data_IF_012252208467
#
_entry.id   IF_012252208467
#
_cell.length_a   1.000
_cell.length_b   1.000
_cell.length_c   1.000
_cell.angle_alpha   90.00
_cell.angle_beta   90.00
_cell.angle_gamma   90.00
#
_symmetry.space_group_name_H-M   'P 1'
#
loop_
_entity.id
_entity.type
_entity.pdbx_description
1 polymer ?
#
# COMPACT_ATOMS: atom_id res chain seq x y z
N UNK A 1 38.47 9.87 19.25
CA UNK A 1 39.30 10.01 18.27
C UNK A 1 39.49 8.70 17.82
N UNK A 2 39.11 7.79 16.43
CA UNK A 2 39.87 6.20 16.38
C UNK A 2 39.62 6.72 14.37
N UNK A 3 40.28 6.73 13.86
CA UNK A 3 40.59 7.39 12.50
C UNK A 3 41.04 5.73 11.98
N UNK A 4 40.16 5.19 10.95
CA UNK A 4 41.31 4.98 9.71
C UNK A 4 41.20 3.22 10.14
N UNK A 5 40.82 2.20 8.85
CA UNK A 5 41.49 1.52 8.12
C UNK A 5 40.14 1.10 7.11
N UNK A 6 40.26 1.61 5.99
CA UNK A 6 39.83 1.27 4.84
C UNK A 6 40.28 -0.25 4.44
N UNK A 7 40.23 -1.12 4.16
CA UNK A 7 39.98 -1.84 3.28
C UNK A 7 39.20 -2.88 3.17
N UNK A 8 38.61 -3.51 2.18
CA UNK A 8 37.75 -4.74 1.17
C UNK A 8 36.38 -4.94 1.89
N UNK A 9 35.50 -4.80 0.85
CA UNK A 9 34.31 -5.49 1.23
C UNK A 9 33.17 -5.38 2.26
N UNK A 10 32.45 -4.41 2.05
CA UNK A 10 31.20 -4.86 2.59
C UNK A 10 30.40 -4.24 1.36
N UNK A 11 30.56 -5.77 0.65
CA UNK A 11 29.60 -6.20 -0.31
C UNK A 11 28.99 -7.97 0.04
N UNK A 12 28.16 -7.72 0.70
CA UNK A 12 27.05 -8.87 0.77
C UNK A 12 26.25 -8.85 1.87
N UNK A 13 24.59 -8.18 1.80
CA UNK A 13 23.48 -9.08 1.93
C UNK A 13 22.62 -7.48 1.46
N UNK A 14 21.82 -7.83 0.72
CA UNK A 14 20.17 -7.18 0.12
C UNK A 14 20.52 -8.02 -1.53
N UNK A 15 20.55 -9.20 -1.62
CA UNK A 15 20.06 -9.68 -3.22
C UNK A 15 18.87 -10.31 -2.82
N UNK A 16 18.01 -9.11 -2.20
CA UNK A 16 16.74 -9.68 -1.73
C UNK A 16 15.36 -8.66 -1.94
N UNK A 17 14.06 -9.52 -2.58
CA UNK A 17 13.11 -9.10 -2.66
C UNK A 17 12.67 -8.15 -1.54
N UNK A 18 12.08 -7.04 -1.89
CA UNK A 18 11.73 -5.82 -1.00
C UNK A 18 9.97 -5.75 -0.92
N UNK A 19 9.22 -6.34 0.48
CA UNK A 19 7.94 -5.68 0.66
C UNK A 19 8.33 -4.44 0.87
N UNK A 20 7.80 -3.27 0.72
CA UNK A 20 7.34 -1.99 1.00
C UNK A 20 6.07 -2.03 2.43
N UNK A 21 5.97 -1.71 3.47
CA UNK A 21 4.76 -1.39 4.32
C UNK A 21 4.66 -0.10 4.61
N UNK A 22 3.94 0.65 4.14
CA UNK A 22 4.00 2.39 4.16
C UNK A 22 2.50 2.38 4.92
N UNK A 23 3.14 2.75 6.64
CA UNK A 23 1.72 3.23 6.87
C UNK A 23 1.75 4.87 7.13
N UNK A 24 0.85 5.18 6.91
CA UNK A 24 0.72 6.85 6.53
C UNK A 24 -0.42 7.29 6.15
N UNK A 25 -1.52 8.42 6.73
CA UNK A 25 -2.16 9.28 6.18
C UNK A 25 -1.93 10.58 5.85
N UNK A 26 -1.73 10.57 4.07
CA UNK A 26 -1.52 11.70 4.04
C UNK A 26 -3.12 13.02 4.04
N UNK A 27 -2.90 13.38 5.03
CA UNK A 27 -3.65 14.60 5.26
C UNK A 27 -2.82 15.86 5.59
N UNK A 28 -3.53 17.00 5.59
CA UNK A 28 -2.91 18.21 6.53
C UNK A 28 -3.78 18.80 7.74
N UNK A 29 -3.02 18.26 8.75
CA UNK A 29 -3.62 18.82 10.20
C UNK A 29 -4.06 17.76 10.79
N UNK A 30 -3.38 17.04 11.65
CA UNK A 30 -4.00 16.47 13.18
C UNK A 30 -2.58 16.70 14.06
N UNK A 31 -2.57 17.03 14.89
CA UNK A 31 -1.27 17.25 16.94
C UNK A 31 -1.67 16.22 16.84
N UNK A 32 -0.57 14.69 17.25
CA UNK A 32 -1.24 13.70 18.07
C UNK A 32 -0.12 13.85 19.38
N UNK A 33 -1.47 13.44 20.29
CA UNK A 33 -0.55 13.16 22.01
C UNK A 33 -0.56 11.71 22.01
N UNK A 34 0.68 11.27 23.02
CA UNK A 34 1.35 9.99 22.93
C UNK A 34 0.59 9.25 23.70
N UNK A 35 0.77 7.68 23.44
CA UNK A 35 0.32 6.89 24.51
C UNK A 35 0.98 5.39 23.77
N UNK A 36 1.91 4.68 25.44
CA UNK A 36 2.90 3.39 24.87
C UNK A 36 1.69 2.54 25.02
N UNK A 37 2.71 1.31 23.73
CA UNK A 37 2.57 -0.21 24.40
C UNK A 37 3.50 -0.91 22.81
N UNK A 38 4.12 -2.26 23.55
CA UNK A 38 4.32 -3.19 22.79
C UNK A 38 4.12 -4.58 22.67
N UNK A 39 3.33 -5.22 21.51
CA UNK A 39 4.31 -5.85 20.25
C UNK A 39 3.90 -5.11 19.11
N UNK A 40 4.20 -6.04 18.11
CA UNK A 40 4.16 -5.12 16.67
C UNK A 40 3.31 -3.90 16.57
N UNK A 41 4.05 -2.84 17.18
CA UNK A 41 2.64 -1.61 18.04
C UNK A 41 3.48 -0.76 16.89
N UNK A 42 2.47 -0.18 15.71
CA UNK A 42 2.20 0.66 15.19
C UNK A 42 3.23 2.48 15.74
N UNK A 43 3.68 3.16 15.45
CA UNK A 43 4.21 4.13 16.30
C UNK A 43 5.66 4.21 16.18
N UNK A 44 6.48 3.61 16.30
CA UNK A 44 7.89 3.75 15.84
C UNK A 44 8.58 4.71 15.27
N UNK A 45 9.03 5.28 15.41
CA UNK A 45 10.39 5.87 14.55
C UNK A 45 11.24 5.94 13.67
N UNK A 46 10.87 4.64 13.59
CA UNK A 46 12.33 4.32 12.82
C UNK A 46 11.74 3.31 11.76
N UNK A 47 12.14 2.81 10.63
CA UNK A 47 12.13 1.61 9.52
C UNK A 47 12.93 0.12 10.23
N UNK A 48 11.99 -0.82 9.77
CA UNK A 48 12.16 -2.32 10.48
C UNK A 48 12.56 -2.93 8.93
N UNK A 49 13.06 -3.98 9.18
CA UNK A 49 13.64 -5.01 8.17
C UNK A 49 13.09 -6.39 9.47
N UNK A 50 12.16 -7.09 9.01
CA UNK A 50 11.73 -8.44 9.17
C UNK A 50 11.69 -9.32 8.04
N UNK A 51 11.31 -10.37 8.56
CA UNK A 51 11.42 -11.75 7.84
C UNK A 51 9.92 -11.92 7.26
N UNK A 52 9.45 -12.30 6.23
CA UNK A 52 8.61 -12.67 5.82
C UNK A 52 8.53 -13.87 4.92
N UNK A 53 7.67 -14.71 5.28
CA UNK A 53 7.54 -15.98 4.93
C UNK A 53 6.89 -16.12 3.58
N UNK A 54 6.24 -15.25 2.48
CA UNK A 54 5.84 -15.16 1.74
C UNK A 54 6.97 -14.90 0.39
N UNK A 55 7.84 -14.07 1.21
CA UNK A 55 8.84 -13.69 0.07
C UNK A 55 9.88 -14.83 -0.44
N UNK A 56 10.03 -15.07 -1.23
CA UNK A 56 11.07 -15.67 -2.10
C UNK A 56 12.11 -15.13 -2.25
N UNK A 57 13.41 -15.69 -1.96
CA UNK A 57 15.14 -15.16 -2.67
C UNK A 57 15.98 -15.44 -2.06
N UNK A 58 17.40 -15.26 -1.47
CA UNK A 58 18.21 -15.03 -0.56
C UNK A 58 18.03 -13.75 -0.08
N UNK A 59 17.72 -13.86 1.31
CA UNK A 59 18.22 -12.56 2.24
C UNK A 59 16.65 -11.96 2.18
N UNK A 60 15.61 -13.01 1.71
CA UNK A 60 14.72 -11.86 1.86
C UNK A 60 13.93 -11.37 3.14
N UNK A 61 13.53 -9.96 2.74
CA UNK A 61 13.12 -8.73 4.04
C UNK A 61 12.03 -7.87 3.66
N UNK A 62 11.53 -7.79 4.59
CA UNK A 62 10.02 -7.20 4.75
C UNK A 62 10.68 -5.72 4.98
N UNK A 63 10.63 -4.56 4.48
CA UNK A 63 10.80 -3.32 5.21
C UNK A 63 9.55 -2.69 5.55
N UNK A 64 9.31 -2.02 6.87
CA UNK A 64 8.24 -1.44 7.52
C UNK A 64 8.51 -0.06 8.07
N UNK A 65 7.85 0.92 7.22
CA UNK A 65 8.19 2.34 6.94
C UNK A 65 7.77 3.08 9.16
N UNK A 66 7.91 3.66 10.10
CA UNK A 66 7.23 4.26 10.48
C UNK A 66 5.95 4.97 9.98
N UNK A 67 5.08 5.84 10.93
CA UNK A 67 3.85 6.54 10.44
C UNK A 67 4.67 7.67 9.36
N UNK A 68 3.81 7.67 8.03
CA UNK A 68 4.96 8.59 7.49
C UNK A 68 3.83 9.68 7.39
N UNK A 69 3.33 11.40 7.73
CA UNK A 69 2.38 12.41 7.71
C UNK A 69 3.24 13.27 6.96
N UNK A 70 2.00 13.47 5.85
CA UNK A 70 2.26 14.55 5.22
C UNK A 70 3.78 14.33 3.96
N UNK A 71 4.28 16.34 4.26
CA UNK A 71 5.21 16.16 3.42
C UNK A 71 6.52 15.82 3.80
N UNK A 72 7.07 15.44 5.26
CA UNK A 72 7.82 14.87 6.11
C UNK A 72 7.81 13.37 5.49
N UNK A 73 6.41 13.00 5.93
CA UNK A 73 6.59 11.43 5.28
C UNK A 73 6.76 11.47 3.97
N UNK A 74 6.92 11.80 3.19
CA UNK A 74 7.31 11.45 1.79
C UNK A 74 9.03 11.83 1.27
N UNK A 75 9.07 12.63 2.29
CA UNK A 75 10.80 13.29 2.16
C UNK A 75 11.53 11.70 2.73
N UNK A 76 10.80 11.54 4.06
CA UNK A 76 11.37 10.19 4.59
C UNK A 76 11.16 8.99 3.71
N UNK A 77 10.24 8.85 2.74
CA UNK A 77 9.95 7.70 2.08
C UNK A 77 10.67 7.45 0.95
N UNK A 78 11.14 8.53 0.25
CA UNK A 78 11.84 9.47 -0.70
C UNK A 78 13.78 8.82 -0.21
N UNK A 79 14.01 9.42 1.00
CA UNK A 79 15.29 9.02 1.64
C UNK A 79 15.40 7.41 1.78
N UNK A 80 14.12 6.76 2.42
CA UNK A 80 14.66 5.07 2.51
C UNK A 80 14.27 4.70 1.22
N UNK A 81 13.56 4.94 -0.10
CA UNK A 81 13.78 4.21 -1.15
C UNK A 81 15.04 4.23 -1.98
N UNK A 82 16.12 5.48 -1.70
CA UNK A 82 17.49 5.79 -2.02
C UNK A 82 18.23 4.73 -1.20
N UNK A 83 18.14 5.06 -0.23
CA UNK A 83 18.88 4.19 0.96
C UNK A 83 18.78 2.81 -0.11
N UNK A 84 17.49 1.99 -0.03
CA UNK A 84 17.35 0.44 -0.41
C UNK A 84 17.76 0.68 -1.70
N UNK A 85 17.96 1.25 -2.66
CA UNK A 85 18.90 1.21 -4.25
C UNK A 85 20.26 1.22 -3.83
N UNK A 86 20.73 2.01 -3.12
CA UNK A 86 22.12 2.00 -2.49
C UNK A 86 22.34 1.19 -2.34
N UNK A 87 22.07 -0.13 -1.05
CA UNK A 87 21.94 -1.46 -0.74
C UNK A 87 22.25 -2.04 -1.49
N UNK A 88 21.80 -1.93 -3.18
CA UNK A 88 21.73 -3.17 -4.04
C UNK A 88 20.18 -3.58 -3.67
N UNK A 89 19.50 -3.24 -3.28
CA UNK A 89 17.98 -4.29 -3.00
C UNK A 89 17.18 -4.51 -4.37
N UNK A 90 16.30 -5.70 -4.32
CA UNK A 90 15.43 -6.03 -5.83
C UNK A 90 14.43 -6.43 -5.35
N UNK A 91 13.61 -6.94 -6.13
CA UNK A 91 12.24 -6.94 -6.22
C UNK A 91 12.01 -8.18 -6.93
N UNK A 92 10.87 -9.32 -6.76
CA UNK A 92 10.84 -10.28 -7.69
C UNK A 92 9.35 -10.57 -7.31
N UNK A 93 8.86 -11.23 -8.34
CA UNK A 93 7.07 -12.22 -8.35
C UNK A 93 6.50 -12.48 -6.78
N UNK A 94 7.52 -12.71 -6.17
CA UNK A 94 6.85 -12.68 -4.87
C UNK A 94 7.06 -11.64 -3.77
N UNK A 95 7.36 -10.71 -4.08
CA UNK A 95 7.48 -8.83 -3.70
C UNK A 95 6.11 -8.56 -3.48
N UNK A 96 5.65 -7.97 -2.42
CA UNK A 96 4.41 -6.86 -2.71
C UNK A 96 4.89 -5.40 -2.46
N UNK A 97 4.11 -4.17 -2.33
CA UNK A 97 3.95 -3.37 -2.21
C UNK A 97 2.83 -3.13 -1.26
N UNK A 98 2.72 -2.95 -0.31
CA UNK A 98 1.20 -2.27 1.05
C UNK A 98 1.57 -1.55 1.21
N UNK A 99 -0.11 -0.89 1.18
CA UNK A 99 -0.10 0.88 1.65
C UNK A 99 -1.23 0.51 2.80
N UNK A 100 -1.03 0.99 4.07
CA UNK A 100 -1.79 1.29 4.85
C UNK A 100 -2.56 2.74 5.33
N UNK A 101 -3.32 3.61 4.92
CA UNK A 101 -4.21 4.30 5.56
C UNK A 101 -4.97 4.55 6.59
N UNK A 102 -4.64 4.89 7.68
CA UNK A 102 -5.34 5.34 8.80
C UNK A 102 -6.94 5.44 8.98
N UNK A 103 -7.55 4.77 9.29
CA UNK A 103 -8.80 5.00 9.35
C UNK A 103 -9.51 5.01 10.57
N UNK A 104 -8.82 4.99 11.89
CA UNK A 104 -9.95 5.43 12.67
C UNK A 104 -10.71 6.07 12.95
N UNK A 105 -10.78 6.98 12.33
CA UNK A 105 -11.44 8.49 12.10
C UNK A 105 -12.58 8.52 11.19
N UNK A 106 -12.71 7.26 10.52
CA UNK A 106 -13.15 7.07 9.17
C UNK A 106 -15.17 6.54 10.05
N UNK A 107 -16.34 7.16 9.39
CA UNK A 107 -17.60 6.53 10.22
C UNK A 107 -17.27 4.81 9.72
N UNK A 108 -18.19 4.10 10.10
CA UNK A 108 -18.43 2.53 9.43
C UNK A 108 -18.90 2.58 8.09
N UNK A 109 -19.64 3.55 7.78
CA UNK A 109 -20.11 3.83 6.14
C UNK A 109 -18.90 4.40 5.43
N UNK A 110 -18.11 5.60 5.68
CA UNK A 110 -17.22 5.77 4.81
C UNK A 110 -16.05 4.85 4.59
N UNK A 111 -15.99 3.66 5.82
CA UNK A 111 -14.98 2.87 5.80
C UNK A 111 -15.65 1.85 4.64
N UNK A 112 -16.57 1.47 4.76
CA UNK A 112 -17.00 0.66 3.84
C UNK A 112 -17.48 1.29 2.16
N UNK A 113 -17.27 2.68 1.95
CA UNK A 113 -17.22 3.14 0.61
C UNK A 113 -16.01 2.89 0.44
N UNK A 114 -14.82 2.71 1.09
CA UNK A 114 -13.47 2.94 0.51
C UNK A 114 -13.41 1.41 -0.32
N UNK A 115 -13.98 0.12 0.03
CA UNK A 115 -13.77 -1.08 -0.25
C UNK A 115 -14.80 -0.90 -1.86
N UNK A 116 -15.94 -0.55 -1.59
CA UNK A 116 -16.98 -0.11 -2.59
C UNK A 116 -16.46 0.61 -4.24
N UNK A 117 -15.63 1.68 -3.56
CA UNK A 117 -15.10 2.22 -4.63
C UNK A 117 -14.00 1.46 -4.97
N UNK A 118 -12.91 0.36 -4.34
CA UNK A 118 -12.34 0.17 -5.21
C UNK A 118 -12.62 -1.01 -5.40
N UNK A 119 -14.18 -2.32 -5.51
CA UNK A 119 -14.07 -2.56 -6.32
C UNK A 119 -15.00 -1.95 -7.60
N UNK A 120 -15.45 -1.26 -7.94
CA UNK A 120 -15.67 -0.80 -8.79
C UNK A 120 -14.22 0.19 -9.81
N UNK A 121 -13.56 0.05 -9.01
CA UNK A 121 -12.45 1.04 -9.51
C UNK A 121 -11.19 -0.36 -9.68
N UNK A 122 -11.31 -1.70 -9.50
CA UNK A 122 -10.55 -2.80 -9.51
C UNK A 122 -10.04 -3.23 -11.09
N UNK A 123 -10.99 -3.32 -12.14
CA UNK A 123 -10.92 -4.10 -13.23
C UNK A 123 -9.98 -2.97 -13.72
N UNK A 124 -10.42 -1.30 -13.57
CA UNK A 124 -9.33 -0.32 -14.29
C UNK A 124 -7.97 -0.28 -13.71
N UNK A 125 -7.61 -0.25 -12.15
CA UNK A 125 -6.44 -0.54 -11.49
C UNK A 125 -5.71 -1.64 -12.03
N UNK A 126 -6.37 -2.50 -12.43
CA UNK A 126 -5.52 -4.16 -13.10
C UNK A 126 -5.11 -3.51 -14.26
N UNK A 127 -5.31 -2.77 -15.19
CA UNK A 127 -4.61 -2.30 -16.11
C UNK A 127 -3.48 -1.50 -16.32
N UNK A 128 -3.43 -0.85 -14.84
CA UNK A 128 -2.00 -0.26 -15.03
C UNK A 128 -1.10 -0.95 -13.53
N UNK A 129 -1.39 -2.42 -12.94
CA UNK A 129 -0.44 -3.32 -12.31
C UNK A 129 0.30 -4.59 -13.29
N UNK A 130 1.12 -4.97 -12.61
CA UNK A 130 1.97 -6.18 -13.45
C UNK A 130 0.70 -7.24 -13.59
N UNK A 131 0.49 -8.37 -14.77
CA UNK A 131 -0.28 -9.14 -14.93
C UNK A 131 -0.33 -10.20 -13.65
N UNK A 132 1.17 -10.57 -12.20
CA UNK A 132 0.58 -11.20 -11.37
C UNK A 132 -0.22 -10.46 -10.32
N UNK A 133 -0.31 -9.76 -10.66
CA UNK A 133 -1.51 -8.88 -9.64
C UNK A 133 -2.77 -8.43 -10.68
N UNK A 134 -3.12 -8.77 -11.08
CA UNK A 134 -4.49 -8.94 -11.97
C UNK A 134 -5.54 -9.75 -11.48
N UNK A 135 -6.95 -9.20 -11.73
CA UNK A 135 -7.98 -10.58 -11.43
C UNK A 135 -7.27 -11.35 -10.12
N UNK A 136 -7.87 -12.71 -10.17
CA UNK A 136 -6.91 -13.63 -9.47
C UNK A 136 -5.92 -14.07 -9.54
N UNK A 137 -5.14 -13.83 -9.92
CA UNK A 137 -3.99 -14.30 -10.17
C UNK A 137 -2.58 -14.36 -9.44
N UNK A 138 -3.59 -13.90 -8.07
CA UNK A 138 -2.39 -14.07 -7.02
C UNK A 138 -3.07 -14.11 -5.57
N UNK A 139 -2.86 -15.42 -4.99
CA UNK A 139 -3.66 -15.79 -3.98
C UNK A 139 -3.51 -15.08 -2.67
N UNK A 140 -2.25 -14.05 -2.82
CA UNK A 140 -2.14 -13.33 -1.79
C UNK A 140 -3.07 -11.81 -1.87
N UNK A 141 -3.59 -11.53 -3.08
CA UNK A 141 -4.28 -10.56 -3.08
C UNK A 141 -5.43 -10.80 -3.88
N UNK A 142 -6.44 -11.68 -3.56
CA UNK A 142 -7.37 -11.59 -4.28
C UNK A 142 -8.41 -10.81 -4.86
N UNK A 143 -9.30 -11.01 -6.03
CA UNK A 143 -10.24 -10.01 -6.48
C UNK A 143 -11.06 -9.94 -5.51
N UNK A 144 -11.56 -8.74 -5.29
CA UNK A 144 -12.87 -7.70 -4.13
C UNK A 144 -14.09 -8.39 -5.35
N UNK A 145 -14.49 -8.84 -6.66
CA UNK A 145 -14.84 -8.61 -7.54
C UNK A 145 -15.79 -10.07 -7.46
N UNK A 146 -14.74 -11.20 -6.86
CA UNK A 146 -15.18 -12.26 -5.99
C UNK A 146 -16.32 -12.08 -5.14
N UNK A 147 -16.54 -10.81 -4.36
CA UNK A 147 -17.57 -10.54 -3.36
C UNK A 147 -18.48 -9.54 -3.45
N UNK A 148 -19.81 -10.11 -4.55
CA UNK A 148 -20.31 -8.65 -5.12
C UNK A 148 -21.22 -7.65 -3.96
N UNK A 149 -21.24 -9.29 -2.64
CA UNK A 149 -22.45 -8.42 -2.14
C UNK A 149 -21.72 -6.95 -0.97
N UNK A 150 -20.14 -6.94 -1.62
CA UNK A 150 -20.09 -5.53 -0.66
C UNK A 150 -20.96 -4.24 -1.09
N UNK A 151 -21.15 -4.04 -2.20
CA UNK A 151 -21.71 -3.20 -2.47
C UNK A 151 -22.85 -2.86 -1.58
N UNK A 152 -23.35 -3.54 -0.88
CA UNK A 152 -24.24 -3.49 0.39
C UNK A 152 -23.97 -3.60 1.48
N UNK A 153 -22.70 -3.06 1.54
CA UNK A 153 -21.86 -3.12 2.82
C UNK A 153 -22.01 -1.43 3.23
N UNK A 154 -22.54 -1.28 4.62
CA UNK A 154 -22.52 -0.28 5.60
C UNK A 154 -21.30 -0.71 6.63
N UNK A 155 -21.24 -1.33 7.26
CA UNK A 155 -20.31 -1.62 7.96
C UNK A 155 -19.25 -2.33 8.53
N UNK A 156 -18.50 -1.97 9.19
CA UNK A 156 -16.64 -2.56 9.23
C UNK A 156 -16.94 -4.18 9.38
N UNK A 157 -18.11 -4.87 10.05
CA UNK A 157 -18.25 -5.78 10.45
C UNK A 157 -18.87 -6.38 9.34
N UNK A 158 -19.81 -5.86 8.26
CA UNK A 158 -20.53 -6.38 7.06
C UNK A 158 -19.01 -6.54 5.91
N UNK A 159 -18.42 -5.31 5.56
CA UNK A 159 -16.95 -5.58 4.80
C UNK A 159 -16.05 -6.47 5.12
N UNK A 160 -15.92 -7.15 6.53
CA UNK A 160 -15.16 -7.96 7.01
C UNK A 160 -16.02 -9.33 6.75
N UNK A 161 -16.97 -9.72 7.20
CA UNK A 161 -18.05 -10.84 6.42
C UNK A 161 -17.92 -11.32 5.09
N UNK A 162 -18.27 -10.27 4.58
CA UNK A 162 -18.34 -10.40 3.21
C UNK A 162 -17.20 -10.59 2.89
N UNK A 163 -15.62 -10.34 3.10
CA UNK A 163 -14.62 -10.70 2.64
C UNK A 163 -14.14 -12.36 3.83
N UNK A 164 -15.26 -12.57 4.08
CA UNK A 164 -14.71 -14.29 4.86
C UNK A 164 -13.67 -13.97 6.14
N UNK A 165 -13.94 -12.53 6.82
CA UNK A 165 -12.69 -12.46 7.97
C UNK A 165 -10.97 -12.67 7.10
N UNK A 166 -11.16 -12.95 5.94
CA UNK A 166 -9.76 -13.45 5.13
C UNK A 166 -8.75 -11.84 4.62
N UNK A 167 -7.45 -12.02 4.99
CA UNK A 167 -6.94 -11.00 5.23
C UNK A 167 -6.37 -10.77 3.47
N UNK A 168 -6.42 -12.34 2.82
CA UNK A 168 -5.71 -11.85 1.25
C UNK A 168 -6.48 -11.92 0.49
N UNK A 169 -7.21 -10.03 0.27
CA UNK A 169 -7.57 -9.58 -0.57
C UNK A 169 -6.85 -8.30 -1.21
N UNK A 170 -7.17 -8.08 -2.36
CA UNK A 170 -6.45 -6.78 -2.70
C UNK A 170 -6.86 -5.34 -1.49
N UNK A 171 -7.72 -5.22 -0.85
CA UNK A 171 -7.91 -4.37 0.15
C UNK A 171 -8.24 -5.26 1.12
N UNK A 172 -7.56 -5.18 2.13
CA UNK A 172 -7.51 -6.13 3.62
C UNK A 172 -7.95 -5.87 4.68
N UNK A 173 -9.54 -5.93 4.85
CA UNK A 173 -10.65 -5.48 5.73
C UNK A 173 -9.50 -5.91 7.26
N UNK A 174 -9.01 -7.14 7.76
CA UNK A 174 -8.62 -7.19 8.94
C UNK A 174 -7.57 -6.33 9.92
N UNK A 175 -6.74 -6.14 8.40
CA UNK A 175 -5.78 -4.74 9.19
C UNK A 175 -6.57 -3.50 10.35
N UNK A 176 -8.00 -3.73 10.08
CA UNK A 176 -8.61 -2.51 11.05
C UNK A 176 -8.77 -3.02 12.45
N UNK A 177 -8.79 -4.36 12.76
CA UNK A 177 -8.66 -4.72 13.74
C UNK A 177 -7.53 -4.49 14.51
N UNK A 178 -6.18 -4.66 14.20
CA UNK A 178 -5.11 -4.71 14.54
C UNK A 178 -4.24 -2.94 14.57
N UNK A 179 -4.55 -2.20 13.06
CA UNK A 179 -3.88 -1.27 13.24
C UNK A 179 -4.61 -0.16 12.88
N UNK A 180 -6.07 -0.25 12.94
CA UNK A 180 -7.01 0.88 12.49
C UNK A 180 -6.58 1.13 11.43
N UNK A 181 -5.95 0.46 10.75
CA UNK A 181 -6.14 0.89 8.99
C UNK A 181 -6.72 0.01 8.32
N UNK A 182 -6.76 0.81 6.65
CA UNK A 182 -7.59 0.16 5.50
C UNK A 182 -5.43 0.09 4.51
N UNK A 183 -5.57 -1.85 4.31
CA UNK A 183 -4.51 -1.91 4.15
C UNK A 183 -4.36 -2.05 2.60
N UNK A 184 -4.19 -1.68 1.38
CA UNK A 184 -4.05 -2.13 -0.05
C UNK A 184 -2.87 -2.89 -0.14
N UNK A 185 -3.10 -3.86 -1.18
CA UNK A 185 -2.05 -5.00 -0.96
C UNK A 185 -2.24 -5.39 -2.69
N UNK A 186 -2.42 -4.69 -3.38
CA UNK A 186 -2.78 -5.37 -5.15
C UNK A 186 -1.03 -5.00 -5.63
N UNK A 187 -0.69 -3.79 -4.99
CA UNK A 187 0.68 -3.65 -6.17
C UNK A 187 2.24 -4.27 -6.13
N UNK A 188 2.40 -4.49 -7.07
CA UNK A 188 3.60 -5.79 -7.26
C UNK A 188 4.36 -4.99 -6.38
N UNK A 189 5.58 -5.33 -5.62
CA UNK A 189 6.86 -4.63 -5.28
C UNK A 189 8.12 -3.93 -6.02
N UNK A 190 8.51 -3.22 -5.66
CA UNK A 190 9.05 -1.91 -6.12
C UNK A 190 10.04 -1.12 -5.53
N UNK A 191 10.97 -0.66 -5.85
CA UNK A 191 11.90 -0.04 -5.82
C UNK A 191 12.01 1.32 -6.40
N UNK A 192 10.91 0.92 -7.21
CA UNK A 192 10.85 2.52 -8.30
C UNK A 192 10.33 3.63 -7.53
N UNK A 193 10.56 5.11 -7.28
CA UNK A 193 9.84 5.93 -6.42
C UNK A 193 8.60 6.41 -7.18
N UNK A 194 8.88 6.88 -8.15
CA UNK A 194 7.83 6.98 -8.79
C UNK A 194 6.53 6.34 -8.85
N UNK A 195 6.80 5.05 -9.22
CA UNK A 195 5.37 4.05 -8.66
C UNK A 195 4.79 4.09 -7.49
N UNK A 196 6.09 3.78 -6.41
CA UNK A 196 5.72 3.99 -4.97
C UNK A 196 5.40 5.41 -4.45
N UNK A 197 5.68 6.26 -5.13
CA UNK A 197 4.76 7.39 -4.64
C UNK A 197 3.42 7.75 -5.78
N UNK A 198 3.48 7.44 -6.75
CA UNK A 198 2.27 7.65 -6.96
C UNK A 198 0.73 6.48 -6.68
N UNK A 199 1.54 5.56 -6.23
CA UNK A 199 0.36 4.18 -5.43
C UNK A 199 -0.31 4.92 -4.19
N UNK A 200 0.48 5.46 -3.35
CA UNK A 200 0.56 5.60 -1.90
C UNK A 200 -0.24 6.90 -2.12
N UNK A 201 -0.07 7.65 -3.27
CA UNK A 201 -0.84 8.93 -3.61
C UNK A 201 -2.30 8.74 -4.23
N UNK A 202 -2.34 7.66 -4.76
CA UNK A 202 -3.80 6.95 -5.34
C UNK A 202 -4.53 6.72 -3.93
N UNK A 203 -4.09 5.36 -3.04
CA UNK A 203 -4.32 4.82 -2.03
C UNK A 203 -5.19 6.17 -1.19
N UNK A 204 -4.12 7.28 -0.63
CA UNK A 204 -4.27 8.16 0.54
C UNK A 204 -5.71 9.11 -0.25
N UNK A 205 -5.53 9.26 -1.81
CA UNK A 205 -6.82 10.02 -2.78
C UNK A 205 -8.11 9.39 -2.44
N UNK A 206 -7.95 8.02 -2.75
CA UNK A 206 -9.50 7.30 -3.00
C UNK A 206 -9.70 7.50 -1.37
N UNK A 207 -9.20 7.33 -0.63
CA UNK A 207 -9.70 7.03 0.99
C UNK A 207 -10.54 8.19 1.49
N UNK A 208 -9.81 9.61 1.15
CA UNK A 208 -9.81 10.70 1.38
C UNK A 208 -11.26 11.29 0.48
N UNK A 209 -11.43 10.63 -0.69
CA UNK A 209 -12.85 11.20 -1.67
C UNK A 209 -13.66 10.11 -1.48
N UNK A 210 -13.45 8.35 -0.96
CA UNK A 210 -14.52 7.85 0.05
C UNK A 210 -15.17 8.40 1.09
N UNK A 211 -14.97 9.50 1.85
CA UNK A 211 -15.01 9.98 2.99
C UNK A 211 -16.61 10.52 2.24
N UNK A 212 -16.82 11.19 1.13
CA UNK A 212 -17.86 11.74 0.69
C UNK A 212 -18.62 11.45 -0.47
N UNK A 213 -17.84 10.43 -0.89
CA UNK A 213 -18.78 9.70 -2.47
C UNK A 213 -18.36 8.07 -2.14
N UNK A 214 -19.44 7.63 -2.55
CA UNK A 214 -19.38 6.13 -3.12
C UNK A 214 -19.87 6.13 -4.59
N UNK A 215 -19.22 5.16 -5.64
CA UNK A 215 -19.16 4.66 -6.56
C UNK A 215 -20.82 3.79 -6.74
N UNK A 216 -21.40 3.82 -7.92
CA UNK A 216 -22.69 2.96 -8.49
C UNK A 216 -22.17 2.17 -9.64
N UNK A 217 -20.78 2.70 -10.16
CA UNK A 217 -21.05 1.79 -11.30
C UNK A 217 -19.24 1.39 -11.95
N UNK A 218 -19.00 1.05 -12.41
CA UNK A 218 -17.73 0.53 -12.93
C UNK A 218 -16.65 1.78 -13.54
N UNK A 219 -15.63 2.30 -12.95
CA UNK A 219 -15.06 3.12 -13.66
C UNK A 219 -13.95 2.97 -15.06
N UNK A 220 -14.28 2.85 -16.32
CA UNK A 220 -13.64 2.45 -17.37
C UNK A 220 -12.58 3.37 -18.01
N UNK A 221 -12.51 4.64 -17.63
CA UNK A 221 -11.08 5.74 -17.83
C UNK A 221 -10.46 6.02 -17.10
N UNK A 222 -9.43 5.91 -16.79
CA UNK A 222 -8.45 6.63 -15.75
C UNK A 222 -8.72 8.46 -16.13
N UNK A 223 -8.81 8.91 -17.35
CA UNK A 223 -9.34 9.87 -17.19
C UNK A 223 -10.79 10.43 -16.52
N UNK A 224 -11.91 9.37 -15.96
CA UNK A 224 -12.91 9.55 -15.18
C UNK A 224 -12.22 9.26 -13.57
N UNK A 225 -11.21 8.91 -13.33
CA UNK A 225 -11.05 9.31 -12.25
C UNK A 225 -11.07 10.21 -11.13
N UNK A 226 -12.10 10.36 -10.80
CA UNK A 226 -12.46 12.00 -10.06
C UNK A 226 -11.63 12.84 -9.21
N UNK A 227 -10.78 12.32 -8.22
CA UNK A 227 -10.01 12.41 -7.28
C UNK A 227 -8.11 12.08 -7.50
N UNK A 228 -7.85 12.43 -8.89
CA UNK A 228 -6.76 12.11 -9.66
C UNK A 228 -6.24 13.23 -10.38
N UNK A 229 -5.74 13.88 -9.74
CA UNK A 229 -4.68 14.96 -10.76
C UNK A 229 -4.32 14.82 -12.57
N UNK A 230 -4.33 15.90 -13.26
CA UNK A 230 -3.82 15.62 -14.35
C UNK A 230 -2.48 15.05 -14.60
N UNK A 231 -1.55 15.06 -13.89
CA UNK A 231 -0.34 14.41 -14.00
C UNK A 231 -0.53 13.18 -13.71
N UNK A 232 -0.57 12.67 -12.06
CA UNK A 232 -1.21 11.74 -11.54
C UNK A 232 -1.91 10.82 -12.68
N UNK A 233 -2.76 10.74 -13.78
CA UNK A 233 -3.53 10.55 -14.89
C UNK A 233 -2.69 10.01 -16.23
N UNK A 234 -1.64 10.93 -16.38
CA UNK A 234 -0.61 11.12 -17.10
C UNK A 234 -0.07 9.73 -16.84
N UNK A 235 0.99 9.70 -15.57
CA UNK A 235 1.40 8.61 -14.79
C UNK A 235 0.66 6.93 -15.32
N UNK A 236 -0.38 7.30 -14.72
CA UNK A 236 -1.13 6.01 -14.61
C UNK A 236 -0.89 5.47 -16.16
N UNK A 237 -1.82 6.27 -16.90
CA UNK A 237 -1.67 5.98 -18.61
C UNK A 237 -0.88 5.56 -19.13
N UNK A 238 0.89 6.42 -18.78
CA UNK A 238 1.92 5.45 -19.08
C UNK A 238 2.27 4.16 -19.17
N UNK A 239 1.91 4.12 -17.21
CA UNK A 239 2.18 3.06 -16.60
C UNK A 239 0.99 1.97 -17.34
N UNK A 240 -0.11 2.03 -17.46
CA UNK A 240 -1.30 0.69 -18.80
C UNK A 240 -0.38 0.76 -20.01
N UNK A 241 0.28 1.63 -20.61
CA UNK A 241 0.83 1.31 -21.89
C UNK A 241 2.01 0.91 -21.93
N UNK A 242 2.75 0.46 -20.81
CA UNK A 242 3.77 -0.13 -20.73
C UNK A 242 3.69 -1.30 -20.18
N UNK A 243 2.54 -1.87 -20.23
CA UNK A 243 2.19 -2.99 -19.74
C UNK A 243 1.14 -4.03 -21.02
N UNK A 244 0.58 -3.35 -21.35
CA UNK A 244 -0.47 -4.08 -22.22
C UNK A 244 -0.03 -3.52 -23.98
#
# INVERSE_FOLDING_TARGET
MLTLRRQGSFLFWAKGSVIFWLQGSIQPGLRGHPSLGFPHTDGHAFFKFVSDGSVRGENAIECVSPILKGADGKRTLKNALKTLNQAGATVNKSCGLHVHIGAANLTPEQYANVFINYYYLETLIDTFMANSRRGNNNGYCASLRNHPGLIDCKTIDAVKSELDFDRYHKVNPMSYGRHKTIEFRQHQGSTDEKKILNWVMFCGRLVEWSKKHRLDADVTSIDAIPFLTAKEKGFFKSRSNELN
#
